data_IF_063327286443
#
_entry.id   IF_063327286443
#
_cell.length_a   1.000
_cell.length_b   1.000
_cell.length_c   1.000
_cell.angle_alpha   90.00
_cell.angle_beta   90.00
_cell.angle_gamma   90.00
#
_symmetry.space_group_name_H-M   'P 1'
#
loop_
_entity.id
_entity.type
_entity.pdbx_description
1 polymer ?
#
# COMPACT_ATOMS: atom_id res chain seq x y z
N UNK A 1 -19.65 60.82 -6.25
CA UNK A 1 -20.05 59.24 -5.35
C UNK A 1 -19.69 57.61 -6.22
N UNK A 2 -18.56 57.55 -5.75
CA UNK A 2 -17.75 56.45 -6.54
C UNK A 2 -17.69 55.68 -5.07
N UNK A 3 -18.10 54.24 -4.68
CA UNK A 3 -17.66 53.72 -3.63
C UNK A 3 -16.22 53.05 -4.23
N UNK A 4 -15.42 53.43 -3.12
CA UNK A 4 -14.10 52.29 -3.18
C UNK A 4 -14.47 51.05 -2.52
N UNK A 5 -14.05 50.53 -3.50
CA UNK A 5 -15.03 48.79 -3.01
C UNK A 5 -13.21 48.21 -2.21
N UNK A 6 -13.15 48.21 -1.19
CA UNK A 6 -12.11 47.48 0.05
C UNK A 6 -10.99 46.79 -0.81
N UNK A 7 -9.73 46.96 -1.44
CA UNK A 7 -9.09 45.42 -1.99
C UNK A 7 -7.92 44.74 -1.18
N UNK A 8 -8.64 44.60 0.05
CA UNK A 8 -7.67 44.06 0.88
C UNK A 8 -7.94 43.26 1.87
N UNK A 9 -9.15 42.47 1.83
CA UNK A 9 -9.55 41.35 2.62
C UNK A 9 -9.43 40.11 2.24
N UNK A 10 -9.24 40.03 0.69
CA UNK A 10 -9.06 38.60 0.64
C UNK A 10 -7.59 38.62 -0.02
N UNK A 11 -7.07 39.37 -0.09
CA UNK A 11 -5.18 39.17 0.20
C UNK A 11 -4.22 38.61 1.06
N UNK A 12 -4.89 38.93 2.16
CA UNK A 12 -3.81 38.53 3.04
C UNK A 12 -4.26 36.99 4.10
N UNK A 13 -5.29 36.00 3.77
CA UNK A 13 -6.30 35.09 3.99
C UNK A 13 -5.40 33.93 2.75
N UNK A 14 -5.38 34.42 1.39
CA UNK A 14 -5.04 33.63 0.10
C UNK A 14 -3.18 33.33 0.17
N UNK A 15 -2.89 34.23 0.52
CA UNK A 15 -1.09 34.15 0.66
C UNK A 15 -0.65 33.44 1.97
N UNK A 16 -1.56 32.57 2.98
CA UNK A 16 -1.35 31.75 3.88
C UNK A 16 -1.82 30.02 3.16
N UNK A 17 -2.72 30.14 2.17
CA UNK A 17 -3.55 29.09 1.98
C UNK A 17 -2.50 28.43 1.33
N UNK A 18 -1.60 28.34 0.35
CA UNK A 18 -0.21 27.51 -0.23
C UNK A 18 0.53 27.06 0.96
N UNK A 19 0.75 27.62 2.23
CA UNK A 19 1.46 27.45 3.19
C UNK A 19 0.97 26.15 3.85
N UNK A 20 -0.55 26.07 4.63
CA UNK A 20 -1.63 25.29 4.78
C UNK A 20 -1.84 24.15 3.72
N UNK A 21 -1.36 23.92 3.02
CA UNK A 21 -1.55 23.04 1.87
C UNK A 21 -0.55 22.37 1.55
N UNK A 22 0.48 23.18 1.66
CA UNK A 22 1.93 22.27 1.60
C UNK A 22 2.13 21.62 2.83
N UNK A 23 1.55 22.18 3.83
CA UNK A 23 2.15 21.53 5.23
C UNK A 23 1.27 20.35 5.47
N UNK A 24 -0.07 20.65 4.83
CA UNK A 24 -0.83 19.34 4.53
C UNK A 24 -0.59 18.64 3.69
N UNK A 25 0.12 18.64 2.77
CA UNK A 25 0.53 17.66 2.17
C UNK A 25 2.07 16.73 2.43
N UNK A 26 2.81 17.48 3.03
CA UNK A 26 3.88 16.99 3.80
C UNK A 26 3.30 16.33 5.11
N UNK A 27 2.26 16.29 6.03
CA UNK A 27 1.76 15.68 6.82
C UNK A 27 1.13 13.87 6.27
N UNK A 28 0.50 14.34 5.22
CA UNK A 28 -0.16 13.21 3.71
C UNK A 28 0.78 12.90 4.00
N UNK A 29 1.92 12.84 3.03
CA UNK A 29 3.37 12.31 2.38
C UNK A 29 3.95 11.06 3.36
N UNK A 30 4.42 11.88 4.69
CA UNK A 30 4.99 11.62 5.93
C UNK A 30 3.92 10.32 6.42
N UNK A 31 2.39 10.71 6.18
CA UNK A 31 1.59 9.47 7.15
C UNK A 31 1.64 8.25 5.76
N UNK A 32 1.68 8.67 4.36
CA UNK A 32 1.91 7.62 3.00
C UNK A 32 2.87 6.38 4.02
N UNK A 33 4.09 7.19 4.20
CA UNK A 33 5.80 6.60 4.22
C UNK A 33 5.47 5.28 6.06
N UNK A 34 4.77 6.43 7.02
CA UNK A 34 4.80 5.50 8.01
C UNK A 34 3.38 4.20 7.75
N UNK A 35 2.57 4.54 7.15
CA UNK A 35 1.23 3.19 6.47
C UNK A 35 1.74 2.26 5.66
N UNK A 36 3.61 2.25 5.02
CA UNK A 36 4.09 1.59 3.94
C UNK A 36 4.80 1.05 4.57
N UNK A 37 5.67 1.58 5.62
CA UNK A 37 6.28 0.61 7.11
C UNK A 37 5.60 -0.45 7.96
N UNK A 38 4.15 0.01 8.49
CA UNK A 38 3.28 -0.71 8.80
C UNK A 38 2.69 -1.85 8.25
N UNK A 39 2.58 -1.34 6.77
CA UNK A 39 2.40 -2.56 5.62
C UNK A 39 3.46 -3.85 5.30
N UNK A 40 4.84 -3.07 5.17
CA UNK A 40 5.91 -4.04 5.34
C UNK A 40 5.94 -4.76 6.37
N UNK A 41 5.61 -4.36 7.98
CA UNK A 41 5.49 -5.11 8.98
C UNK A 41 5.15 -6.19 8.95
N UNK A 42 3.93 -5.96 8.41
CA UNK A 42 2.81 -7.55 8.73
C UNK A 42 3.53 -8.33 7.77
N UNK A 43 3.72 -8.01 6.40
CA UNK A 43 3.75 -8.72 5.37
C UNK A 43 5.29 -9.32 5.83
N UNK A 44 6.25 -9.06 6.72
CA UNK A 44 7.78 -9.79 7.61
C UNK A 44 7.80 -10.62 8.24
N UNK A 45 5.94 -10.31 9.00
CA UNK A 45 5.54 -11.48 10.20
C UNK A 45 4.95 -12.57 9.66
N UNK A 46 4.50 -12.44 8.31
CA UNK A 46 3.25 -13.43 7.51
C UNK A 46 4.79 -14.22 6.92
N UNK A 47 5.64 -13.74 6.39
CA UNK A 47 6.85 -14.31 6.36
C UNK A 47 7.51 -15.14 6.96
N UNK A 48 7.93 -14.61 7.98
CA UNK A 48 8.43 -14.89 8.95
C UNK A 48 7.65 -16.11 9.47
N UNK A 49 6.41 -16.28 9.80
CA UNK A 49 5.40 -17.47 9.97
C UNK A 49 5.38 -18.28 8.63
N UNK A 50 5.50 -18.33 7.95
CA UNK A 50 5.18 -18.92 6.31
C UNK A 50 6.49 -19.90 6.43
N UNK A 51 7.72 -19.36 6.59
CA UNK A 51 8.57 -19.85 6.81
C UNK A 51 9.12 -20.79 8.21
N UNK A 52 8.65 -20.42 9.31
CA UNK A 52 9.05 -21.12 10.47
C UNK A 52 8.03 -22.24 10.29
N UNK A 53 8.43 -23.85 10.55
CA UNK A 53 7.58 -24.71 10.64
C UNK A 53 6.84 -24.92 12.49
N UNK A 54 7.81 -24.14 12.96
CA UNK A 54 6.80 -24.35 14.34
C UNK A 54 5.51 -23.41 14.71
N UNK A 55 5.49 -22.18 13.44
CA UNK A 55 4.39 -21.17 13.73
C UNK A 55 3.28 -21.64 12.32
N UNK A 56 3.36 -22.79 12.09
CA UNK A 56 2.85 -23.73 11.07
C UNK A 56 2.13 -24.52 11.70
N UNK A 57 0.90 -25.08 11.23
CA UNK A 57 0.41 -26.55 11.47
C UNK A 57 0.73 -27.21 10.74
N UNK A 58 1.24 -28.88 11.08
CA UNK A 58 1.80 -29.53 10.14
C UNK A 58 0.92 -29.98 8.96
N UNK A 59 1.95 -30.19 7.42
CA UNK A 59 1.02 -30.10 6.69
C UNK A 59 0.62 -31.74 6.80
N UNK A 60 -0.77 -31.50 6.19
CA UNK A 60 -1.90 -32.33 6.42
C UNK A 60 -1.59 -33.59 4.89
N UNK A 61 -0.91 -33.13 4.20
CA UNK A 61 -0.85 -34.11 3.05
C UNK A 61 0.29 -34.98 2.91
N UNK A 62 0.52 -35.56 3.93
CA UNK A 62 1.32 -36.65 4.57
C UNK A 62 0.14 -37.55 5.51
N UNK A 63 -0.55 -37.55 5.67
CA UNK A 63 -1.89 -37.76 6.60
C UNK A 63 -2.67 -38.96 5.66
N UNK A 64 -2.27 -40.62 6.65
CA UNK A 64 -3.10 -41.29 5.90
C UNK A 64 -4.83 -41.20 5.89
N UNK A 65 -5.60 -41.77 4.21
CA UNK A 65 -6.55 -41.20 4.41
C UNK A 65 -7.73 -42.00 5.56
N UNK A 66 -7.80 -40.95 6.07
CA UNK A 66 -8.74 -41.47 7.35
C UNK A 66 -8.31 -40.80 9.40
N UNK A 67 -7.47 -40.36 8.50
CA UNK A 67 -6.87 -39.57 9.88
C UNK A 67 -7.05 -38.09 10.36
N UNK A 68 -7.97 -37.39 10.98
CA UNK A 68 -7.93 -36.34 11.27
C UNK A 68 -6.64 -35.07 11.17
N UNK A 69 -6.69 -34.29 10.41
CA UNK A 69 -5.32 -33.36 10.72
C UNK A 69 -5.54 -32.29 11.86
N UNK A 70 -4.49 -32.28 12.46
CA UNK A 70 -4.53 -31.46 13.71
C UNK A 70 -4.71 -29.50 13.56
N UNK A 71 -5.37 -29.06 13.72
CA UNK A 71 -5.80 -27.87 13.59
C UNK A 71 -4.79 -27.11 14.15
N UNK A 72 -5.22 -25.57 13.49
CA UNK A 72 -3.63 -24.39 14.14
C UNK A 72 -4.00 -24.26 15.51
N UNK A 73 -2.93 -24.29 16.55
CA UNK A 73 -3.42 -23.58 17.75
C UNK A 73 -3.63 -21.98 17.84
N UNK A 74 -4.38 -21.83 18.88
CA UNK A 74 -4.89 -20.86 19.15
C UNK A 74 -3.32 -19.01 18.74
N UNK A 75 -2.56 -19.85 19.57
CA UNK A 75 -1.33 -19.00 18.61
C UNK A 75 -0.88 -18.57 17.52
N UNK A 76 -1.13 -19.77 17.29
CA UNK A 76 -0.17 -19.52 15.76
C UNK A 76 -1.59 -18.90 15.01
N UNK A 77 -2.74 -19.27 14.78
CA UNK A 77 -4.11 -18.37 14.50
C UNK A 77 -4.05 -16.71 14.95
N UNK A 78 -3.89 -16.49 16.06
CA UNK A 78 -3.59 -14.80 16.54
C UNK A 78 -2.35 -14.28 16.02
N UNK A 79 -0.90 -15.06 16.07
CA UNK A 79 0.19 -14.08 14.87
C UNK A 79 -0.44 -13.67 13.49
N UNK A 80 -1.04 -15.11 12.74
CA UNK A 80 -1.70 -14.87 11.33
C UNK A 80 -2.37 -13.68 11.12
N UNK A 81 -3.52 -13.61 12.23
CA UNK A 81 -4.42 -12.82 12.36
C UNK A 81 -3.91 -11.42 12.47
N UNK A 82 -3.12 -11.14 13.54
CA UNK A 82 -2.01 -10.03 13.64
C UNK A 82 -1.25 -9.38 11.96
N UNK A 83 -0.84 -9.79 11.95
CA UNK A 83 0.09 -9.90 10.83
C UNK A 83 -1.15 -9.67 9.21
N UNK A 84 -2.15 -10.07 9.54
CA UNK A 84 -3.05 -9.69 7.91
C UNK A 84 -3.76 -8.15 8.74
N UNK A 85 -4.55 -8.25 9.73
CA UNK A 85 -4.74 -6.71 10.28
C UNK A 85 -3.33 -5.71 9.71
N UNK A 86 -2.28 -5.86 10.22
CA UNK A 86 -1.19 -5.05 10.17
C UNK A 86 -1.03 -4.83 8.70
N UNK A 87 -1.37 -5.66 7.53
CA UNK A 87 -1.26 -5.61 5.90
C UNK A 87 -2.76 -4.70 5.97
N UNK A 88 -3.99 -4.97 6.40
CA UNK A 88 -5.44 -4.70 5.81
C UNK A 88 -4.70 -3.04 6.32
N UNK A 89 -4.45 -2.49 7.49
CA UNK A 89 -4.14 -1.24 8.20
C UNK A 89 -3.27 -0.40 6.98
N UNK A 90 -2.10 -0.82 6.73
CA UNK A 90 -0.98 -0.10 6.29
C UNK A 90 -1.54 0.11 4.56
N UNK A 91 -2.11 -1.46 3.98
CA UNK A 91 -2.71 -1.18 2.54
C UNK A 91 -3.57 -0.23 2.37
N UNK A 92 -4.86 -0.39 3.40
CA UNK A 92 -5.60 0.65 3.05
C UNK A 92 -5.37 2.00 3.53
N UNK A 93 -4.91 2.60 4.23
CA UNK A 93 -4.21 3.71 4.45
C UNK A 93 -3.78 4.13 3.12
N UNK A 94 -2.81 3.60 2.71
CA UNK A 94 -2.14 4.05 1.14
C UNK A 94 -3.15 4.25 0.46
N UNK A 95 -4.16 3.07 0.27
CA UNK A 95 -5.02 3.16 -1.16
C UNK A 95 -5.47 4.38 -0.86
N UNK A 96 -6.41 4.77 0.29
CA UNK A 96 -7.31 5.85 0.85
C UNK A 96 -6.69 7.38 0.41
N UNK A 97 -5.42 7.37 0.43
CA UNK A 97 -4.92 8.76 0.17
C UNK A 97 -4.35 8.88 -0.99
N UNK A 98 -3.93 8.63 -1.63
CA UNK A 98 -2.89 8.40 -3.00
C UNK A 98 -4.33 9.06 -4.09
N UNK A 99 -5.65 8.77 -4.15
CA UNK A 99 -6.46 9.42 -4.92
C UNK A 99 -6.49 10.84 -4.99
N UNK A 100 -7.20 10.98 -3.64
CA UNK A 100 -7.06 12.25 -2.80
C UNK A 100 -6.04 13.41 -3.03
N UNK A 101 -5.20 13.13 -3.31
CA UNK A 101 -3.94 13.76 -3.31
C UNK A 101 -3.20 14.09 -5.02
N UNK A 102 -3.77 12.96 -5.61
CA UNK A 102 -3.76 13.11 -6.69
C UNK A 102 -5.29 13.90 -7.42
N UNK A 103 -6.11 13.64 -6.73
CA UNK A 103 -7.47 15.13 -7.01
C UNK A 103 -6.76 16.30 -6.93
N UNK A 104 -6.37 16.57 -5.43
CA UNK A 104 -5.93 18.07 -5.49
C UNK A 104 -4.91 18.46 -6.40
N UNK A 105 -4.47 18.08 -7.13
CA UNK A 105 -3.61 18.51 -7.92
C UNK A 105 -4.20 19.51 -9.65
N UNK A 106 -5.82 19.36 -9.29
CA UNK A 106 -6.40 19.89 -10.72
C UNK A 106 -7.54 20.83 -9.59
N UNK A 107 -7.21 22.14 -10.55
CA UNK A 107 -8.94 22.98 -9.83
C UNK A 107 -10.12 22.79 -10.39
N UNK A 108 -10.86 22.46 -10.33
CA UNK A 108 -12.67 21.88 -10.19
C UNK A 108 -12.92 23.65 -10.90
N UNK A 109 -12.67 24.62 -10.72
CA UNK A 109 -13.36 26.16 -11.22
C UNK A 109 -12.55 26.48 -12.64
N UNK A 110 -11.27 25.67 -13.47
CA UNK A 110 -11.14 25.43 -14.85
C UNK A 110 -11.75 24.06 -15.25
N UNK A 111 -12.80 24.26 -16.35
CA UNK A 111 -13.56 23.60 -17.13
C UNK A 111 -12.93 23.15 -17.87
N UNK A 112 -11.56 23.31 -18.12
CA UNK A 112 -10.37 22.19 -19.11
C UNK A 112 -9.76 21.24 -17.67
N UNK A 113 -9.65 21.64 -16.98
CA UNK A 113 -8.95 20.82 -15.56
C UNK A 113 -10.13 19.46 -15.20
N UNK A 114 -11.13 20.35 -14.81
CA UNK A 114 -12.18 18.91 -14.80
C UNK A 114 -12.61 17.87 -15.54
N UNK A 115 -12.49 18.16 -17.12
CA UNK A 115 -12.56 17.22 -17.97
C UNK A 115 -11.23 15.90 -17.87
N UNK A 116 -10.00 16.94 -17.58
CA UNK A 116 -8.74 16.41 -17.17
C UNK A 116 -9.25 15.14 -15.58
N UNK A 117 -9.15 15.74 -14.82
CA UNK A 117 -10.06 15.18 -13.45
C UNK A 117 -10.35 13.82 -13.39
N UNK A 118 -11.22 13.79 -14.75
CA UNK A 118 -12.38 12.62 -14.87
C UNK A 118 -11.77 11.30 -15.67
N UNK A 119 -10.51 11.93 -16.78
CA UNK A 119 -9.82 11.49 -17.74
C UNK A 119 -9.25 10.54 -16.53
N UNK A 120 -8.27 10.91 -15.70
CA UNK A 120 -7.13 10.87 -14.94
C UNK A 120 -7.94 9.49 -14.22
N UNK A 121 -9.10 9.71 -13.59
CA UNK A 121 -9.73 8.70 -12.59
C UNK A 121 -9.75 7.80 -13.23
N UNK A 122 -10.26 7.39 -14.80
CA UNK A 122 -10.44 6.22 -15.37
C UNK A 122 -9.64 6.07 -15.72
N UNK A 123 -8.56 6.34 -16.05
CA UNK A 123 -7.15 6.14 -16.50
C UNK A 123 -6.49 5.17 -15.06
N UNK A 124 -6.32 5.87 -13.98
CA UNK A 124 -6.33 4.93 -12.24
C UNK A 124 -6.72 3.72 -12.65
N UNK A 125 -8.37 3.82 -12.46
CA UNK A 125 -8.99 2.50 -12.14
C UNK A 125 -8.79 1.51 -13.21
N UNK A 126 -8.30 1.70 -14.13
CA UNK A 126 -8.26 0.89 -15.33
C UNK A 126 -6.75 0.31 -15.06
N UNK A 127 -5.98 1.28 -15.06
CA UNK A 127 -4.49 0.59 -14.41
C UNK A 127 -4.54 -0.37 -13.21
N UNK A 128 -5.34 -0.28 -12.11
CA UNK A 128 -5.10 -0.40 -11.42
C UNK A 128 -6.11 -1.79 -11.29
N UNK A 129 -7.24 -1.98 -11.70
CA UNK A 129 -7.69 -3.30 -12.10
C UNK A 129 -6.63 -3.97 -12.52
N UNK A 130 -6.11 -3.76 -13.62
CA UNK A 130 -5.05 -4.73 -14.67
C UNK A 130 -3.69 -5.30 -13.93
N UNK A 131 -3.00 -4.15 -12.70
CA UNK A 131 -2.06 -4.38 -11.64
C UNK A 131 -2.76 -5.13 -10.97
N UNK A 132 -4.05 -5.47 -10.34
CA UNK A 132 -4.40 -6.54 -9.81
C UNK A 132 -4.47 -7.46 -10.29
N UNK A 133 -5.05 -7.65 -11.66
CA UNK A 133 -5.35 -8.82 -12.35
C UNK A 133 -4.01 -9.43 -12.29
N UNK A 134 -3.36 -8.98 -13.42
CA UNK A 134 -2.27 -9.25 -12.68
C UNK A 134 -1.06 -9.63 -11.71
N UNK A 135 -1.41 -9.23 -10.70
CA UNK A 135 -0.88 -9.30 -9.41
C UNK A 135 -1.21 -10.37 -9.09
N UNK A 136 -2.33 -10.89 -9.04
CA UNK A 136 -3.06 -12.01 -8.22
C UNK A 136 -3.00 -13.61 -8.99
N UNK A 137 -2.70 -13.40 -10.72
CA UNK A 137 -2.29 -14.51 -11.49
C UNK A 137 -0.79 -14.85 -10.93
N UNK A 138 0.00 -13.63 -11.25
CA UNK A 138 1.74 -13.80 -10.31
C UNK A 138 1.76 -14.62 -8.83
N UNK A 139 0.99 -14.01 -7.71
CA UNK A 139 0.61 -14.58 -6.69
C UNK A 139 0.42 -16.02 -6.76
N UNK A 140 -0.75 -16.06 -7.31
CA UNK A 140 -1.52 -17.76 -7.17
C UNK A 140 -0.40 -18.97 -7.94
N UNK A 141 0.53 -18.22 -9.58
CA UNK A 141 1.54 -19.27 -9.94
C UNK A 141 2.53 -19.14 -8.91
N UNK A 142 3.10 -18.53 -8.20
CA UNK A 142 3.91 -18.58 -7.05
C UNK A 142 3.49 -19.42 -5.88
N UNK A 143 2.80 -19.04 -5.50
CA UNK A 143 2.08 -19.41 -3.88
C UNK A 143 2.00 -20.69 -4.10
N UNK A 144 1.24 -21.82 -5.62
CA UNK A 144 0.88 -22.99 -6.14
C UNK A 144 2.37 -23.86 -6.66
N UNK A 145 3.22 -23.18 -6.65
CA UNK A 145 4.41 -23.41 -7.55
C UNK A 145 5.47 -24.07 -6.05
N UNK A 146 5.54 -22.93 -5.53
CA UNK A 146 6.78 -22.78 -4.43
C UNK A 146 6.36 -22.42 -3.34
N UNK A 147 5.54 -21.92 -2.93
CA UNK A 147 4.62 -21.87 -1.52
C UNK A 147 4.30 -20.60 -0.81
N UNK A 148 3.95 -20.38 0.31
CA UNK A 148 3.44 -18.93 0.62
C UNK A 148 4.64 -18.28 1.15
N UNK A 149 5.51 -18.79 1.92
CA UNK A 149 6.99 -17.99 2.00
C UNK A 149 7.31 -17.39 0.78
N UNK A 150 7.35 -17.77 -0.22
CA UNK A 150 8.20 -17.03 -1.45
C UNK A 150 7.20 -16.15 -1.85
N UNK A 151 5.79 -16.04 -2.10
CA UNK A 151 5.48 -14.97 -2.05
C UNK A 151 4.82 -13.96 -1.51
N UNK A 152 5.24 -14.22 -0.12
CA UNK A 152 5.18 -13.25 0.72
C UNK A 152 6.78 -12.43 0.64
N UNK A 153 7.95 -12.94 0.97
CA UNK A 153 9.15 -12.65 0.69
C UNK A 153 10.08 -12.02 -0.66
N UNK A 154 9.03 -11.88 -1.80
CA UNK A 154 8.93 -11.07 -2.85
C UNK A 154 8.16 -9.99 -2.96
N UNK A 155 6.98 -9.91 -1.93
CA UNK A 155 6.46 -8.58 -1.52
C UNK A 155 7.50 -7.86 -0.92
N UNK A 156 8.05 -8.40 0.02
CA UNK A 156 8.92 -7.86 1.21
C UNK A 156 10.53 -7.58 0.28
N UNK A 157 10.95 -7.85 -0.05
CA UNK A 157 11.74 -7.35 -1.27
C UNK A 157 11.67 -6.92 -1.83
N UNK A 158 10.29 -6.50 -2.93
CA UNK A 158 9.89 -5.49 -4.19
C UNK A 158 9.74 -4.23 -3.01
N UNK A 159 9.28 -4.04 -1.94
CA UNK A 159 9.11 -2.70 -0.89
C UNK A 159 10.28 -2.55 -0.60
N UNK A 160 11.10 -3.55 0.08
CA UNK A 160 12.49 -3.31 0.69
C UNK A 160 13.71 -2.73 -0.74
N UNK A 161 13.52 -2.96 -1.87
CA UNK A 161 14.24 -2.45 -2.94
C UNK A 161 14.37 -1.26 -2.97
N UNK A 162 13.42 -0.20 -2.81
CA UNK A 162 13.98 1.22 -2.52
C UNK A 162 14.94 1.85 -2.11
N UNK A 163 15.53 1.37 -1.41
CA UNK A 163 16.89 1.45 -0.73
C UNK A 163 18.22 0.41 -0.89
N UNK A 164 18.06 -0.43 -2.00
CA UNK A 164 19.07 -1.38 -2.19
C UNK A 164 20.11 -0.18 -3.20
N UNK A 165 21.33 0.39 -2.77
CA UNK A 165 22.89 0.19 -2.89
C UNK A 165 22.85 -0.63 -4.88
N UNK A 166 23.24 -0.20 -5.61
CA UNK A 166 23.72 -1.33 -6.96
C UNK A 166 24.91 -1.71 -6.27
N UNK A 167 24.64 -3.25 -5.87
CA UNK A 167 26.28 -4.10 -5.61
C UNK A 167 26.71 -3.50 -6.78
N UNK A 168 28.20 -2.70 -7.13
CA UNK A 168 29.42 -2.55 -7.84
C UNK A 168 29.64 -3.85 -8.22
N UNK A 169 29.08 -4.22 -9.46
CA UNK A 169 30.24 -5.36 -10.00
C UNK A 169 31.39 -5.14 -9.77
N UNK A 170 32.27 -6.04 -8.72
CA UNK A 170 33.38 -5.70 -8.97
C UNK A 170 34.01 -7.29 -8.88
N UNK A 171 34.99 -7.84 -10.25
CA UNK A 171 35.79 -8.61 -10.60
C UNK A 171 36.27 -9.46 -9.41
N UNK A 172 36.09 -10.49 -9.72
CA UNK A 172 37.42 -11.61 -9.47
C UNK A 172 36.71 -12.88 -10.54
#
# INVERSE_FOLDING_TARGET
>A
MGKCRDGNTQTVNQKRLGGARAVLFVYAMQGLENMAYISNAGYTLLTVQAHSTLLRPFPCKDVAPGSQCEAADYGQVAVLLSGLYLVALGTGGVKAGLPSLGADQFDEKDPKETGLLSSFFNWLLFSLTIGATIGVIFVVRISSNQGWDWAFGVIVAAIRKRHLPIPELTDE
#
